data_IF_148120357409
#
_entry.id   IF_148120357409
#
_cell.length_a   1.000
_cell.length_b   1.000
_cell.length_c   1.000
_cell.angle_alpha   90.00
_cell.angle_beta   90.00
_cell.angle_gamma   90.00
#
_symmetry.space_group_name_H-M   'P 1'
#
loop_
_entity.id
_entity.type
_entity.pdbx_description
1 polymer ?
#
# COMPACT_ATOMS: atom_id res chain seq x y z
N UNK A 1 4.69 27.81 11.52
CA UNK A 1 4.51 26.58 12.55
C UNK A 1 4.37 27.32 13.81
N UNK A 2 3.08 26.97 14.42
CA UNK A 2 2.71 27.69 15.65
C UNK A 2 3.56 27.06 16.90
N UNK A 3 4.07 28.13 17.60
CA UNK A 3 5.20 28.13 18.56
C UNK A 3 4.62 28.19 20.09
N UNK A 4 5.17 27.81 20.84
CA UNK A 4 4.71 27.43 22.59
C UNK A 4 4.32 29.31 23.39
N UNK A 5 4.82 30.16 22.41
CA UNK A 5 4.40 31.30 22.63
C UNK A 5 3.61 31.83 21.72
N UNK A 6 2.35 32.31 21.23
CA UNK A 6 1.34 32.66 20.29
C UNK A 6 1.46 33.72 20.96
N UNK A 7 0.92 34.99 20.05
CA UNK A 7 0.55 36.31 19.87
C UNK A 7 -1.18 36.23 20.61
N UNK A 8 -1.21 36.86 20.83
CA UNK A 8 -3.01 37.05 20.61
C UNK A 8 -3.72 37.31 19.93
N UNK A 9 -2.93 37.64 18.76
CA UNK A 9 -3.94 36.86 17.42
C UNK A 9 -3.80 35.88 16.88
N UNK A 10 -2.66 35.09 16.62
CA UNK A 10 -2.74 33.89 16.66
C UNK A 10 -3.48 32.58 17.31
N UNK A 11 -3.75 33.17 18.62
CA UNK A 11 -4.67 32.32 19.65
C UNK A 11 -5.71 32.67 19.41
N UNK A 12 -6.06 33.43 18.98
CA UNK A 12 -7.99 33.98 18.90
C UNK A 12 -8.38 33.18 17.39
N UNK A 13 -7.28 33.50 16.44
CA UNK A 13 -7.52 32.95 15.07
C UNK A 13 -7.61 31.48 15.23
N UNK A 14 -7.05 30.08 16.32
CA UNK A 14 -6.64 29.26 16.90
C UNK A 14 -7.89 28.72 17.48
N UNK A 15 -8.61 29.20 18.28
CA UNK A 15 -9.85 29.09 18.57
C UNK A 15 -10.73 29.37 18.16
N UNK A 16 -10.59 30.23 17.12
CA UNK A 16 -12.17 30.07 15.68
C UNK A 16 -12.24 29.45 14.68
N UNK A 17 -10.56 29.08 14.67
CA UNK A 17 -10.36 28.02 12.83
C UNK A 17 -9.02 27.27 13.38
N UNK A 18 -9.07 26.40 14.42
CA UNK A 18 -7.79 25.43 14.68
C UNK A 18 -7.69 24.58 13.55
N UNK A 19 -8.30 24.73 12.63
CA UNK A 19 -8.06 23.72 11.09
C UNK A 19 -6.71 24.66 10.38
N UNK A 20 -7.32 25.94 9.92
CA UNK A 20 -6.22 26.67 9.38
C UNK A 20 -4.88 26.35 9.73
N UNK A 21 -4.75 26.46 11.33
CA UNK A 21 -3.85 26.48 12.02
C UNK A 21 -2.89 24.76 11.77
N UNK A 22 -3.49 23.97 12.03
CA UNK A 22 -2.92 22.81 11.76
C UNK A 22 -2.68 22.65 10.01
N UNK A 23 -3.11 23.29 9.23
CA UNK A 23 -2.81 23.56 7.53
C UNK A 23 -1.50 23.93 7.42
N UNK A 24 -1.70 25.33 8.48
CA UNK A 24 -0.10 26.11 8.11
C UNK A 24 0.91 24.54 9.01
N UNK A 25 0.97 23.84 9.58
CA UNK A 25 1.60 23.37 9.66
C UNK A 25 2.16 21.69 8.58
N UNK A 26 1.34 22.43 7.70
CA UNK A 26 1.23 20.94 6.73
C UNK A 26 2.07 21.28 5.05
N UNK A 27 2.40 20.45 4.22
CA UNK A 27 2.84 21.54 2.63
C UNK A 27 2.27 22.04 2.54
N UNK A 28 2.64 23.46 1.50
CA UNK A 28 1.64 24.00 0.83
C UNK A 28 0.93 23.18 -0.07
N UNK A 29 -0.34 23.45 -0.61
CA UNK A 29 -1.14 22.98 -1.33
C UNK A 29 -0.29 22.51 -2.72
N UNK A 30 0.60 23.30 -3.45
CA UNK A 30 1.85 22.85 -4.00
C UNK A 30 2.30 21.66 -4.16
N UNK A 31 3.32 22.12 -2.47
CA UNK A 31 4.15 20.79 -2.57
C UNK A 31 3.46 19.79 -2.56
N UNK A 32 2.10 19.30 -1.33
CA UNK A 32 1.32 18.24 -1.30
C UNK A 32 0.78 17.71 -2.73
N UNK A 33 0.32 18.49 -3.73
CA UNK A 33 -0.26 18.10 -5.37
C UNK A 33 1.41 17.51 -5.48
N UNK A 34 2.24 17.89 -5.43
CA UNK A 34 3.37 17.38 -6.25
C UNK A 34 4.14 15.60 -5.81
N UNK A 35 3.62 15.93 -4.60
CA UNK A 35 3.79 14.74 -3.35
C UNK A 35 2.52 13.57 -3.99
N UNK A 36 1.70 13.74 -3.91
CA UNK A 36 0.59 13.15 -4.11
C UNK A 36 0.51 12.40 -5.67
N UNK A 37 1.21 13.23 -6.61
CA UNK A 37 1.43 12.95 -7.85
C UNK A 37 2.24 11.65 -8.28
N UNK A 38 3.29 12.31 -7.61
CA UNK A 38 4.58 11.44 -7.15
C UNK A 38 4.15 9.58 -6.69
N UNK A 39 3.91 9.81 -6.22
CA UNK A 39 2.80 8.77 -5.27
C UNK A 39 1.91 7.68 -5.70
N UNK A 40 0.74 8.49 -6.70
CA UNK A 40 0.35 7.87 -7.45
C UNK A 40 1.01 7.15 -8.87
N UNK A 41 1.86 7.39 -9.29
CA UNK A 41 2.86 6.78 -10.12
C UNK A 41 3.81 5.97 -9.28
N UNK A 42 4.11 6.12 -8.20
CA UNK A 42 4.67 5.18 -7.49
C UNK A 42 4.13 3.61 -7.12
N UNK A 43 2.85 3.90 -7.08
CA UNK A 43 1.68 2.97 -6.31
C UNK A 43 1.13 2.42 -7.04
N UNK A 44 1.64 2.29 -8.19
CA UNK A 44 0.69 2.00 -9.44
C UNK A 44 1.23 0.97 -10.26
N UNK A 45 0.57 -0.22 -10.10
CA UNK A 45 1.14 -1.71 -10.92
C UNK A 45 0.90 -1.27 -12.41
N UNK A 46 1.48 -1.68 -13.20
CA UNK A 46 1.95 -1.51 -14.61
C UNK A 46 0.75 -2.66 -15.19
N UNK A 47 0.13 -2.56 -16.67
CA UNK A 47 -0.79 -4.03 -16.56
C UNK A 47 0.41 -4.73 -17.07
N UNK A 48 1.49 -4.88 -17.26
CA UNK A 48 2.60 -5.86 -17.80
C UNK A 48 3.44 -6.65 -16.35
N UNK A 49 2.74 -6.31 -15.12
CA UNK A 49 3.71 -6.48 -14.32
C UNK A 49 3.45 -7.58 -14.01
N UNK A 50 4.69 -8.20 -13.72
CA UNK A 50 4.84 -9.73 -12.88
C UNK A 50 4.96 -9.85 -11.50
N UNK A 51 4.18 -10.81 -11.21
CA UNK A 51 3.96 -11.23 -9.49
C UNK A 51 4.69 -12.07 -9.26
N UNK A 52 5.13 -12.02 -8.26
CA UNK A 52 5.89 -12.98 -7.27
C UNK A 52 5.16 -14.57 -7.39
N UNK A 53 5.87 -15.42 -8.34
CA UNK A 53 5.18 -16.88 -8.16
C UNK A 53 3.82 -17.43 -9.33
N UNK A 54 3.59 -16.27 -9.85
CA UNK A 54 2.37 -16.10 -11.11
C UNK A 54 3.10 -16.97 -12.13
N UNK A 55 3.69 -16.20 -12.68
CA UNK A 55 4.88 -16.91 -14.14
C UNK A 55 5.79 -17.56 -13.62
N UNK A 56 5.92 -18.50 -14.64
CA UNK A 56 7.10 -19.74 -14.60
C UNK A 56 8.00 -18.94 -15.96
N UNK A 57 9.72 -18.97 -15.61
CA UNK A 57 10.17 -18.93 -16.63
C UNK A 57 10.10 -19.62 -17.98
N UNK A 58 9.54 -19.55 -18.96
CA UNK A 58 9.28 -20.86 -20.04
C UNK A 58 10.93 -22.13 -20.07
N UNK A 59 11.28 -21.34 -20.08
CA UNK A 59 12.95 -22.57 -19.89
C UNK A 59 12.74 -23.56 -18.56
N UNK A 60 12.38 -22.75 -17.82
CA UNK A 60 12.00 -23.46 -15.93
C UNK A 60 11.00 -24.81 -16.13
N UNK A 61 9.84 -24.48 -16.97
CA UNK A 61 9.36 -25.08 -17.14
C UNK A 61 9.44 -26.71 -18.20
N UNK A 62 10.54 -26.38 -18.78
CA UNK A 62 10.91 -27.70 -19.58
C UNK A 62 11.48 -28.81 -18.80
N UNK A 63 12.64 -28.03 -17.38
CA UNK A 63 12.75 -29.40 -15.95
C UNK A 63 11.61 -29.58 -15.15
N UNK A 64 11.14 -31.09 -15.09
CA UNK A 64 10.06 -31.80 -14.72
C UNK A 64 10.49 -31.19 -13.14
N UNK A 65 11.29 -30.98 -12.65
CA UNK A 65 11.99 -30.93 -11.10
C UNK A 65 11.35 -29.34 -10.66
N UNK A 66 11.86 -28.73 -12.27
CA UNK A 66 11.66 -27.02 -11.42
C UNK A 66 10.13 -26.36 -11.20
N UNK A 67 9.83 -26.75 -12.54
CA UNK A 67 8.14 -27.20 -12.76
C UNK A 67 7.40 -27.52 -11.62
N UNK A 68 7.46 -28.52 -11.18
CA UNK A 68 6.80 -29.00 -9.90
C UNK A 68 7.62 -28.29 -8.64
N UNK A 69 8.34 -27.83 -8.31
CA UNK A 69 9.04 -27.18 -7.20
C UNK A 69 8.11 -25.71 -7.62
N UNK A 70 8.14 -25.03 -8.75
CA UNK A 70 7.34 -23.69 -8.28
C UNK A 70 5.78 -23.59 -8.88
N UNK A 71 5.04 -25.17 -9.49
CA UNK A 71 3.83 -25.26 -8.44
C UNK A 71 3.65 -25.09 -7.42
N UNK A 72 4.34 -26.08 -6.34
CA UNK A 72 3.90 -26.00 -5.17
C UNK A 72 4.63 -24.59 -4.39
N UNK A 73 5.27 -23.80 -4.68
CA UNK A 73 5.59 -22.46 -4.39
C UNK A 73 4.56 -21.53 -4.97
N UNK A 74 3.55 -21.63 -6.20
CA UNK A 74 2.68 -20.59 -6.50
C UNK A 74 1.40 -21.31 -5.89
N UNK A 75 1.48 -22.26 -5.65
CA UNK A 75 0.19 -23.12 -4.42
C UNK A 75 0.16 -22.45 -3.34
N UNK A 76 1.52 -22.48 -2.77
CA UNK A 76 1.68 -21.56 -1.49
C UNK A 76 1.21 -20.38 -1.24
N UNK A 77 1.93 -19.49 -2.17
CA UNK A 77 1.10 -18.26 -2.76
C UNK A 77 -0.16 -17.87 -2.31
N UNK A 78 -1.01 -18.46 -3.33
CA UNK A 78 -2.63 -18.63 -3.20
C UNK A 78 -3.09 -18.90 -2.16
N UNK A 79 -2.50 -20.00 -1.24
CA UNK A 79 -3.07 -20.64 0.14
C UNK A 79 -2.85 -19.38 1.30
N UNK A 80 -1.57 -18.49 0.87
CA UNK A 80 -1.32 -16.97 1.93
C UNK A 80 -2.32 -16.17 1.56
N UNK A 81 -2.33 -16.01 0.11
CA UNK A 81 -3.79 -15.05 -0.40
C UNK A 81 -4.80 -15.68 0.81
N UNK A 82 -5.59 -16.24 0.82
CA UNK A 82 -6.70 -16.94 1.94
C UNK A 82 -6.48 -16.74 3.42
N UNK A 83 -4.96 -17.11 3.39
CA UNK A 83 -4.42 -16.90 5.27
C UNK A 83 -4.56 -15.32 5.66
N UNK A 84 -4.20 -14.58 4.56
CA UNK A 84 -4.68 -12.99 4.67
C UNK A 84 -6.06 -12.39 4.69
N UNK A 85 -6.59 -12.97 3.74
CA UNK A 85 -8.07 -12.34 4.10
C UNK A 85 -8.75 -13.29 5.46
N UNK A 86 -8.43 -14.19 5.74
CA UNK A 86 -8.80 -14.65 7.68
C UNK A 86 -8.32 -14.28 8.44
N UNK A 87 -7.27 -13.02 8.24
CA UNK A 87 -6.78 -12.82 8.95
C UNK A 87 -7.44 -11.23 9.28
N UNK A 88 -7.72 -10.77 7.57
CA UNK A 88 -8.50 -9.42 7.85
C UNK A 88 -9.69 -9.37 8.19
N UNK A 89 -10.31 -10.67 8.18
CA UNK A 89 -12.02 -10.58 8.62
C UNK A 89 -11.83 -11.32 10.01
N UNK A 90 -10.78 -11.36 10.97
CA UNK A 90 -11.23 -11.90 12.75
C UNK A 90 -10.57 -10.48 13.45
N UNK A 91 -12.18 -10.19 13.84
CA UNK A 91 -12.17 -8.79 15.18
C UNK A 91 -11.34 -8.88 15.80
N UNK A 92 -10.31 -10.30 16.15
CA UNK A 92 -9.58 -10.26 17.51
C UNK A 92 -7.90 -9.71 17.04
N UNK A 93 -7.84 -9.73 15.43
CA UNK A 93 -6.87 -9.34 14.79
C UNK A 93 -6.79 -7.16 14.90
N UNK A 94 -6.94 -6.82 16.12
CA UNK A 94 -7.16 -5.23 15.88
C UNK A 94 -6.51 -4.01 14.97
N UNK A 95 -5.26 -5.25 14.76
CA UNK A 95 -4.27 -3.49 13.53
C UNK A 95 -4.75 -4.29 12.59
N UNK A 96 -5.61 -5.06 11.81
CA UNK A 96 -5.68 -5.34 10.55
C UNK A 96 -6.61 -4.52 9.54
N UNK A 97 -7.79 -4.00 10.69
CA UNK A 97 -8.66 -2.95 9.45
C UNK A 97 -9.32 -1.95 10.75
N UNK A 98 -10.06 -1.18 9.84
CA UNK A 98 -11.27 -0.39 11.21
C UNK A 98 -11.76 0.76 10.60
N UNK A 99 -12.21 1.44 11.68
CA UNK A 99 -12.92 2.66 10.76
C UNK A 99 -12.09 3.43 10.12
N UNK A 100 -12.39 3.74 9.18
CA UNK A 100 -11.77 4.87 8.10
C UNK A 100 -10.62 4.01 7.61
N UNK A 101 -9.89 2.56 7.86
CA UNK A 101 -8.88 1.96 7.79
C UNK A 101 -9.40 0.87 6.80
N UNK A 102 -8.29 0.52 5.59
CA UNK A 102 -8.68 -0.18 5.16
C UNK A 102 -8.21 -1.80 5.03
N UNK A 103 -8.50 -3.08 4.60
CA UNK A 103 -7.84 -4.58 4.99
C UNK A 103 -6.40 -4.42 4.63
N UNK A 104 -5.16 -4.75 5.49
CA UNK A 104 -4.32 -4.78 4.83
C UNK A 104 -4.02 -6.08 4.18
N UNK A 105 -3.44 -5.51 2.73
CA UNK A 105 -3.39 -6.39 1.84
C UNK A 105 -2.35 -6.11 0.93
N UNK A 106 -1.39 -5.41 1.52
CA UNK A 106 -0.18 -5.09 1.11
C UNK A 106 1.01 -6.53 0.61
N UNK A 107 0.95 -7.39 1.36
CA UNK A 107 1.45 -8.58 1.12
C UNK A 107 0.76 -9.73 0.46
N UNK A 108 -0.32 -9.57 -0.30
CA UNK A 108 -1.53 -10.62 -0.68
C UNK A 108 -0.42 -10.24 -2.45
N UNK A 109 -0.16 -11.83 -2.73
CA UNK A 109 1.07 -11.59 -3.64
C UNK A 109 0.37 -11.37 -5.13
N UNK A 110 -0.30 -11.83 -5.18
CA UNK A 110 -1.52 -11.19 -6.78
C UNK A 110 -2.27 -9.94 -6.58
N UNK A 111 -2.06 -9.38 -7.74
CA UNK A 111 -2.82 -7.85 -7.72
C UNK A 111 -3.06 -7.70 -9.64
N UNK A 112 -4.15 -6.54 -9.81
CA UNK A 112 -4.09 -6.22 -11.17
C UNK A 112 -3.39 -4.91 -11.52
N UNK A 113 -3.78 -4.42 -12.53
CA UNK A 113 -2.91 -2.97 -13.15
C UNK A 113 -3.79 -1.85 -11.84
N UNK A 114 -3.21 -0.18 -12.10
CA UNK A 114 -3.16 0.28 -11.05
C UNK A 114 -2.60 0.79 -9.42
N UNK A 115 -3.38 1.40 -9.00
CA UNK A 115 -3.23 1.79 -7.45
C UNK A 115 -4.36 0.69 -6.62
N UNK A 116 -3.87 -0.42 -6.48
CA UNK A 116 -4.97 -1.38 -5.89
C UNK A 116 -4.53 -1.74 -4.50
N UNK A 117 -3.24 -1.26 -3.46
CA UNK A 117 -2.94 -1.45 -2.19
C UNK A 117 -2.46 -3.12 -1.84
N UNK A 118 -2.30 -3.80 -3.02
CA UNK A 118 -2.25 -5.37 -2.91
C UNK A 118 -1.18 -5.31 -3.89
N UNK A 119 -0.59 -6.96 -3.59
CA UNK A 119 0.07 -6.84 -5.64
C UNK A 119 1.78 -7.09 -4.84
N UNK A 120 2.69 -8.33 -4.31
CA UNK A 120 3.97 -8.34 -4.36
C UNK A 120 4.71 -8.82 -6.10
N UNK A 121 5.34 -7.36 -6.75
CA UNK A 121 6.54 -7.53 -8.32
C UNK A 121 7.16 -8.37 -8.11
N UNK A 122 7.55 -9.15 -8.71
CA UNK A 122 8.70 -10.29 -8.20
C UNK A 122 10.35 -9.23 -8.76
N UNK A 123 9.89 -8.22 -8.54
CA UNK A 123 11.64 -7.40 -8.42
C UNK A 123 11.16 -5.74 -7.72
N UNK A 124 12.28 -5.27 -8.04
CA UNK A 124 11.83 -3.87 -7.72
C UNK A 124 11.89 -3.01 -9.52
N UNK A 125 10.25 -3.22 -9.91
CA UNK A 125 9.66 -2.75 -10.81
C UNK A 125 8.85 -1.46 -10.19
N UNK A 126 9.09 -0.89 -9.12
CA UNK A 126 8.83 0.59 -8.65
C UNK A 126 9.14 1.52 -7.79
#
# INVERSE_FOLDING_TARGET
>A
MPTEDPTDEEWENFLNKPEEALLKCFPTQIQATIVMAVLDVLSNHSPDEEYVGKNIEPYWSEDPIINTAFEVFSGKLKELEGIIDARNADCNLRNRNGAGIVPYELLKPFSGPGVTGKGVPYSISI
#
